data_IF_903886968872
#
_entry.id   IF_903886968872
#
_cell.length_a   1.000
_cell.length_b   1.000
_cell.length_c   1.000
_cell.angle_alpha   90.00
_cell.angle_beta   90.00
_cell.angle_gamma   90.00
#
_symmetry.space_group_name_H-M   'P 1'
#
loop_
_entity.id
_entity.type
_entity.pdbx_description
1 polymer ?
#
# COMPACT_ATOMS: atom_id res chain seq x y z
N UNK A 1 -11.51 3.05 -1.41
CA UNK A 1 -10.57 2.95 -1.64
C UNK A 1 -9.53 2.82 -0.41
N UNK A 2 -9.69 2.91 1.07
CA UNK A 2 -9.03 2.64 1.96
C UNK A 2 -9.57 1.09 2.64
N UNK A 3 -10.37 0.80 2.53
CA UNK A 3 -10.93 -0.55 2.95
C UNK A 3 -10.80 -1.91 2.32
N UNK A 4 -9.64 -1.71 0.85
CA UNK A 4 -9.28 -2.95 0.45
C UNK A 4 -8.39 -3.22 1.16
N UNK A 5 -7.42 -2.15 1.33
CA UNK A 5 -5.98 -1.72 1.51
C UNK A 5 -6.03 -2.05 3.23
N UNK A 6 -6.78 -2.00 4.12
CA UNK A 6 -7.32 -2.16 5.62
C UNK A 6 -7.45 -3.54 5.53
N UNK A 7 -8.23 -4.29 4.69
CA UNK A 7 -8.72 -5.86 4.32
C UNK A 7 -7.63 -6.33 4.37
N UNK A 8 -6.89 -5.73 3.37
CA UNK A 8 -5.45 -7.06 2.77
C UNK A 8 -4.82 -6.85 4.00
N UNK A 9 -4.59 -5.62 4.49
CA UNK A 9 -3.47 -5.51 6.04
C UNK A 9 -3.71 -6.82 7.21
N UNK A 10 -4.58 -6.29 7.22
CA UNK A 10 -5.49 -7.61 7.98
C UNK A 10 -5.67 -9.16 7.96
N UNK A 11 -5.47 -9.33 6.98
CA UNK A 11 -5.56 -10.37 6.50
C UNK A 11 -3.75 -10.93 6.38
N UNK A 12 -2.73 -10.15 5.83
CA UNK A 12 -1.78 -10.20 6.25
C UNK A 12 -1.28 -10.49 7.35
N UNK A 13 -1.43 -9.99 8.39
CA UNK A 13 -1.00 -9.38 9.52
C UNK A 13 -1.68 -11.12 10.54
N UNK A 14 -2.55 -11.72 10.49
CA UNK A 14 -3.44 -12.80 10.79
C UNK A 14 -2.50 -14.17 9.73
N UNK A 15 -1.60 -13.99 9.16
CA UNK A 15 -0.44 -15.05 8.83
C UNK A 15 0.31 -15.64 9.76
N UNK A 16 0.33 -14.17 10.84
CA UNK A 16 1.63 -14.30 11.67
C UNK A 16 2.77 -14.36 11.24
N UNK A 17 3.26 -13.98 9.90
CA UNK A 17 4.42 -13.99 9.06
C UNK A 17 4.65 -12.49 9.31
N UNK A 18 4.41 -10.97 9.48
CA UNK A 18 4.60 -10.02 9.49
C UNK A 18 5.47 -9.71 11.22
N UNK A 19 6.54 -8.95 10.30
CA UNK A 19 7.57 -9.03 11.88
C UNK A 19 7.45 -7.40 12.12
N UNK A 20 7.13 -6.77 11.12
CA UNK A 20 7.51 -5.08 11.10
C UNK A 20 6.67 -4.41 9.84
N UNK A 21 6.07 -3.22 10.00
CA UNK A 21 5.46 -2.84 8.90
C UNK A 21 5.72 -1.28 8.73
N UNK A 22 6.11 -0.38 7.83
CA UNK A 22 6.24 0.60 7.81
C UNK A 22 5.05 1.67 6.84
N UNK A 23 5.37 2.43 7.09
CA UNK A 23 4.54 3.27 6.12
C UNK A 23 4.90 4.58 5.93
N UNK A 24 5.30 5.21 4.61
CA UNK A 24 6.36 6.37 4.01
C UNK A 24 5.61 6.83 2.94
N UNK A 25 5.52 8.32 2.52
CA UNK A 25 4.61 8.91 1.96
C UNK A 25 5.96 9.30 1.17
N UNK A 26 5.83 8.90 -0.21
CA UNK A 26 6.86 9.32 -1.53
C UNK A 26 6.75 10.39 -2.34
N UNK A 27 5.21 10.97 -2.34
CA UNK A 27 4.97 11.59 -3.63
C UNK A 27 3.39 12.09 -2.90
N UNK A 28 3.08 13.44 -3.10
CA UNK A 28 1.93 13.96 -2.66
C UNK A 28 0.84 13.30 -3.70
N UNK A 29 -0.51 13.20 -3.02
CA UNK A 29 -1.74 12.58 -3.37
C UNK A 29 -1.50 13.59 -5.00
N UNK A 30 -1.93 12.95 -6.30
CA UNK A 30 -1.91 12.69 -7.36
C UNK A 30 -2.59 12.21 -8.16
N UNK A 31 -3.20 12.19 -9.18
CA UNK A 31 -3.34 11.62 -10.25
C UNK A 31 -2.26 11.58 -11.38
N UNK A 32 -1.69 10.66 -11.88
CA UNK A 32 -0.53 10.09 -12.98
C UNK A 32 -1.00 9.07 -13.65
N UNK A 33 0.14 8.39 -14.63
CA UNK A 33 -0.27 7.19 -15.66
C UNK A 33 0.47 6.31 -15.00
N UNK A 34 -0.41 4.94 -14.98
CA UNK A 34 0.21 3.80 -14.79
C UNK A 34 1.08 3.20 -15.54
N UNK A 35 1.63 2.13 -15.42
CA UNK A 35 2.64 1.72 -16.09
C UNK A 35 1.89 1.44 -18.41
N UNK A 36 0.62 0.88 -17.90
CA UNK A 36 -0.11 0.41 -19.15
C UNK A 36 -0.55 1.95 -19.69
N UNK A 37 -0.52 2.77 -19.23
CA UNK A 37 -0.85 4.31 -19.65
C UNK A 37 -2.48 5.07 -19.17
N UNK A 38 -2.55 4.10 -18.11
CA UNK A 38 -4.57 4.21 -17.85
C UNK A 38 -4.15 5.87 -16.88
N UNK A 39 -5.27 6.33 -16.65
CA UNK A 39 -5.62 6.89 -15.75
C UNK A 39 -5.12 6.68 -14.23
N UNK A 40 -3.90 6.87 -13.41
CA UNK A 40 -4.04 6.12 -12.39
C UNK A 40 -4.03 7.36 -10.76
N UNK A 41 -4.71 6.94 -10.11
CA UNK A 41 -5.04 8.12 -8.36
C UNK A 41 -3.74 7.39 -7.46
N UNK A 42 -3.29 8.08 -7.23
CA UNK A 42 -2.23 7.61 -5.55
C UNK A 42 -2.58 8.75 -4.61
N UNK A 43 -2.52 8.29 -3.65
CA UNK A 43 -2.29 8.71 -2.75
C UNK A 43 -0.91 8.75 -2.28
N UNK A 44 0.14 8.47 -2.48
CA UNK A 44 1.51 8.82 -2.73
C UNK A 44 1.79 7.81 -1.21
N UNK A 45 1.07 6.75 -0.78
CA UNK A 45 2.22 6.08 0.57
C UNK A 45 2.45 4.83 -0.18
N UNK A 46 3.43 4.39 -0.12
CA UNK A 46 4.03 3.01 0.61
C UNK A 46 4.30 2.31 1.73
N UNK A 47 3.47 0.88 1.67
CA UNK A 47 3.40 0.34 2.53
C UNK A 47 4.22 -1.07 2.11
N UNK A 48 5.21 -1.23 3.71
CA UNK A 48 7.02 -2.15 3.47
C UNK A 48 6.28 -3.10 4.48
N UNK A 49 6.27 -4.23 4.28
CA UNK A 49 5.93 -5.17 5.37
C UNK A 49 7.16 -6.01 5.06
N UNK A 50 8.09 -5.93 6.52
CA UNK A 50 8.71 -7.42 6.40
C UNK A 50 8.61 -8.54 7.02
N UNK A 51 8.89 -9.35 6.60
CA UNK A 51 8.66 -10.90 7.21
C UNK A 51 10.00 -11.79 8.25
N UNK A 52 9.49 -12.40 9.02
CA UNK A 52 9.88 -13.44 9.83
C UNK A 52 10.73 -14.43 9.40
#
# INVERSE_FOLDING_TARGET
MNAEREFLSNNLNLTGLIEKTEKEKLVEAQTGENFSGDSFFTDGNIYIFFLK
#
